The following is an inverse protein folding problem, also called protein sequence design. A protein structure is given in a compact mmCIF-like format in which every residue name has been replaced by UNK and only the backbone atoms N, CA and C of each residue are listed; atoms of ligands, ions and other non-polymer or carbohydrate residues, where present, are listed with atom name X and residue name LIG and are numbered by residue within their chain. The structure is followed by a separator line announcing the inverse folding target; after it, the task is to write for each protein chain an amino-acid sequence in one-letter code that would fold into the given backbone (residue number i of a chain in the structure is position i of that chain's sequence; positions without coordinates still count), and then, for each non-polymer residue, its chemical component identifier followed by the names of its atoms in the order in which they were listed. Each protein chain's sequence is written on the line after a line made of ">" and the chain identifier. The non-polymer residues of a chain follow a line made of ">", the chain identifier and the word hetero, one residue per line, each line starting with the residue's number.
data_IF_606106646201
#
_entry.id   IF_606106646201
#
_cell.length_a   1.000
_cell.length_b   1.000
_cell.length_c   1.000
_cell.angle_alpha   90.00
_cell.angle_beta   90.00
_cell.angle_gamma   90.00
#
_symmetry.space_group_name_H-M   'P 1'
#
loop_
_entity.id
_entity.type
_entity.pdbx_description
1 polymer ?
#
# COMPACT_ATOMS: atom_id res chain seq x y z
N UNK A 1 -14.09 -4.86 -4.07
CA UNK A 1 -12.94 -5.34 -5.11
C UNK A 1 -12.72 -6.62 -4.46
N UNK A 2 -12.34 -7.68 -5.65
CA UNK A 2 -11.89 -8.73 -5.49
C UNK A 2 -10.61 -8.46 -5.96
N UNK A 3 -9.61 -9.83 -5.82
CA UNK A 3 -8.62 -10.41 -5.77
C UNK A 3 -7.69 -9.91 -7.02
N UNK A 4 -8.12 -10.09 -8.00
CA UNK A 4 -8.34 -9.83 -9.63
C UNK A 4 -7.77 -7.99 -9.98
N UNK A 5 -9.10 -7.56 -8.99
CA UNK A 5 -8.92 -6.07 -9.44
C UNK A 5 -7.76 -5.57 -8.52
N UNK A 6 -7.61 -5.56 -7.21
CA UNK A 6 -6.17 -5.55 -6.42
C UNK A 6 -4.48 -5.77 -7.53
N UNK A 7 -5.18 -6.97 -8.27
CA UNK A 7 -3.76 -7.71 -8.77
C UNK A 7 -3.90 -6.33 -9.99
N UNK A 8 -4.70 -6.05 -10.90
CA UNK A 8 -4.84 -4.83 -11.79
C UNK A 8 -4.23 -3.76 -11.19
N UNK A 9 -4.42 -3.24 -10.26
CA UNK A 9 -3.91 -2.35 -9.31
C UNK A 9 -2.58 -2.22 -9.42
N UNK A 10 -1.95 -3.19 -8.52
CA UNK A 10 -0.82 -3.44 -8.37
C UNK A 10 0.00 -3.34 -9.22
N UNK A 11 0.12 -3.92 -10.36
CA UNK A 11 0.57 -4.00 -11.93
C UNK A 11 0.20 -2.34 -12.68
N UNK A 12 -0.88 -1.45 -12.49
CA UNK A 12 -1.31 -0.55 -12.61
C UNK A 12 -0.17 0.94 -11.97
N UNK A 13 0.56 0.44 -11.05
CA UNK A 13 1.16 1.55 -10.00
C UNK A 13 1.94 2.32 -11.10
N UNK A 14 2.13 3.50 -11.07
CA UNK A 14 2.82 4.16 -12.07
C UNK A 14 2.42 4.60 -13.50
N UNK A 15 1.04 4.26 -13.52
CA UNK A 15 0.26 4.84 -14.42
C UNK A 15 -0.23 6.07 -14.19
N UNK A 16 -0.54 7.05 -15.27
CA UNK A 16 -1.54 8.06 -14.85
C UNK A 16 -2.96 7.93 -14.58
N UNK A 17 -3.16 8.86 -13.63
CA UNK A 17 -5.11 8.56 -13.23
C UNK A 17 -6.03 8.86 -14.57
N UNK A 18 -5.59 9.60 -15.51
CA UNK A 18 -6.57 9.80 -16.12
C UNK A 18 -6.49 8.70 -17.47
N UNK A 19 -5.53 7.60 -17.49
CA UNK A 19 -5.66 6.60 -17.65
C UNK A 19 -6.47 5.33 -17.47
N UNK A 20 -6.18 5.59 -15.77
CA UNK A 20 -7.00 5.05 -14.56
C UNK A 20 -8.17 4.70 -15.20
N UNK A 21 -8.77 5.95 -15.43
CA UNK A 21 -10.10 6.20 -15.22
C UNK A 21 -10.40 6.07 -16.64
N UNK A 22 -9.82 6.28 -17.94
CA UNK A 22 -10.19 6.27 -19.14
C UNK A 22 -10.76 4.40 -20.13
N UNK A 23 -10.27 3.73 -18.75
CA UNK A 23 -9.85 2.26 -19.14
C UNK A 23 -10.71 1.56 -18.04
N UNK A 24 -11.87 2.48 -17.10
CA UNK A 24 -12.28 1.70 -16.31
C UNK A 24 -11.61 1.41 -15.14
N UNK A 25 -10.17 1.24 -14.92
CA UNK A 25 -10.17 0.66 -13.21
C UNK A 25 -10.23 1.56 -12.10
N UNK A 26 -10.78 2.65 -12.06
CA UNK A 26 -10.66 3.33 -11.16
C UNK A 26 -12.53 4.70 -11.51
N UNK A 27 -12.79 4.75 -9.87
CA UNK A 27 -14.31 5.61 -10.79
C UNK A 27 -13.74 6.74 -10.88
N UNK A 28 -14.89 7.27 -11.30
CA UNK A 28 -14.69 8.44 -11.62
C UNK A 28 -14.83 9.62 -10.74
N UNK A 29 -13.79 9.77 -9.74
CA UNK A 29 -13.98 10.45 -8.19
C UNK A 29 -12.85 11.52 -8.38
N UNK A 30 -12.94 12.94 -7.76
CA UNK A 30 -12.01 13.41 -7.62
C UNK A 30 -11.00 13.33 -6.95
N UNK A 31 -9.10 13.36 -7.13
CA UNK A 31 -8.71 13.23 -5.97
C UNK A 31 -8.33 14.16 -5.12
N UNK A 32 -8.06 13.85 -3.69
CA UNK A 32 -8.43 14.84 -2.57
C UNK A 32 -7.31 15.16 -1.99
N UNK A 33 -6.92 16.09 -1.77
CA UNK A 33 -5.97 16.55 -0.65
C UNK A 33 -5.94 16.92 0.96
N UNK A 34 -4.85 15.95 1.11
CA UNK A 34 -5.18 15.39 2.47
C UNK A 34 -4.82 16.98 3.70
N UNK A 35 -3.63 17.32 3.27
CA UNK A 35 -3.37 18.81 4.08
C UNK A 35 -3.08 19.73 2.74
N UNK A 36 -2.94 21.42 2.79
CA UNK A 36 -2.45 21.94 1.90
C UNK A 36 -1.08 21.94 1.72
N UNK A 37 -1.15 22.17 0.34
CA UNK A 37 0.84 21.84 -0.21
C UNK A 37 0.99 20.44 0.02
N UNK A 38 0.17 19.66 -0.17
CA UNK A 38 1.02 18.07 0.36
C UNK A 38 0.83 17.88 -1.15
N UNK A 39 2.34 17.21 -1.48
CA UNK A 39 2.78 17.04 -3.32
C UNK A 39 2.15 15.72 -3.64
N UNK A 40 1.32 14.84 -2.68
CA UNK A 40 0.40 13.68 -2.69
C UNK A 40 -0.83 13.81 -3.00
N UNK A 41 -1.98 13.42 -4.18
CA UNK A 41 -3.01 13.51 -4.02
C UNK A 41 -3.42 11.61 -3.33
N UNK A 42 -4.55 12.07 -2.79
CA UNK A 42 -5.29 10.59 -2.36
C UNK A 42 -6.66 10.40 -2.98
N UNK A 43 -6.61 8.98 -3.17
CA UNK A 43 -8.15 8.28 -3.30
C UNK A 43 -8.89 7.18 -2.48
N UNK A 44 -9.63 6.68 -2.17
CA UNK A 44 -9.73 5.77 -1.39
C UNK A 44 -10.92 4.97 -2.29
N UNK A 45 -11.40 4.56 -3.00
CA UNK A 45 -12.13 3.65 -4.09
C UNK A 45 -12.88 2.68 -3.22
N UNK A 46 -12.92 2.33 -2.19
CA UNK A 46 -13.03 1.39 -1.14
C UNK A 46 -12.86 1.34 -0.12
N UNK A 47 -13.68 1.03 1.13
CA UNK A 47 -12.59 1.05 2.80
C UNK A 47 -11.62 0.18 3.16
N UNK A 48 -10.88 0.68 3.48
CA UNK A 48 -9.37 0.10 3.88
C UNK A 48 -8.49 0.10 2.49
N UNK A 49 -8.83 0.85 0.99
CA UNK A 49 -8.13 0.56 0.34
C UNK A 49 -7.69 2.50 -0.07
N UNK A 50 -6.18 2.89 0.15
CA UNK A 50 -5.76 3.83 0.05
C UNK A 50 -5.17 4.00 -1.39
N UNK A 51 -5.25 4.86 -2.27
CA UNK A 51 -4.26 5.42 -3.29
C UNK A 51 -4.23 6.49 -2.94
N UNK A 52 -2.26 6.65 -3.91
CA UNK A 52 -1.53 7.90 -3.58
C UNK A 52 -1.40 8.49 -5.01
N UNK A 53 -1.27 9.46 -5.35
CA UNK A 53 -0.64 10.10 -6.86
C UNK A 53 0.31 11.10 -6.47
N UNK A 54 0.89 11.22 -7.48
CA UNK A 54 2.39 12.15 -7.49
C UNK A 54 1.46 13.33 -8.05
N UNK A 55 1.23 15.16 -7.40
CA UNK A 55 0.01 15.83 -7.59
C UNK A 55 0.43 16.51 -8.78
N UNK A 56 1.76 16.81 -9.29
CA UNK A 56 1.99 17.46 -10.42
C UNK A 56 2.18 16.55 -12.04
N UNK A 57 1.87 15.22 -11.73
CA UNK A 57 1.72 14.65 -13.01
C UNK A 57 0.55 13.58 -13.07
N UNK A 58 -0.15 13.51 -11.91
CA UNK A 58 -1.58 12.30 -11.94
C UNK A 58 -0.65 10.57 -11.92
N UNK A 59 0.36 10.73 -11.29
CA UNK A 59 1.25 9.54 -11.74
C UNK A 59 0.85 8.60 -10.54
N UNK A 60 0.17 7.27 -9.98
CA UNK A 60 -0.51 6.35 -9.03
C UNK A 60 1.17 5.71 -8.89
N UNK A 61 1.40 6.08 -7.38
CA UNK A 61 2.68 6.21 -6.92
C UNK A 61 2.16 4.92 -5.91
N UNK A 62 1.11 4.15 -5.11
CA UNK A 62 1.15 3.79 -3.48
C UNK A 62 0.06 3.22 -3.51
N UNK A 63 -0.43 2.08 -3.75
CA UNK A 63 -1.30 1.28 -3.21
C UNK A 63 -1.57 0.90 -1.45
N UNK A 64 -2.16 1.21 -0.68
CA UNK A 64 -2.24 0.47 0.54
C UNK A 64 -3.78 -0.14 1.11
N UNK A 65 -3.42 -1.37 1.42
CA UNK A 65 -4.45 -2.23 1.87
C UNK A 65 -4.58 -2.54 3.16
N UNK A 66 -5.24 -2.09 4.22
CA UNK A 66 -5.59 -1.69 5.56
C UNK A 66 -6.04 -3.07 6.22
N UNK A 67 -5.31 -4.21 6.72
CA UNK A 67 -5.92 -5.10 7.15
C UNK A 67 -6.49 -5.84 8.77
N UNK A 68 -6.25 -4.35 9.52
CA UNK A 68 -6.00 -4.41 11.03
C UNK A 68 -6.37 -3.01 11.14
N UNK A 69 -7.78 -2.48 11.56
CA UNK A 69 -7.62 -1.53 12.60
C UNK A 69 -7.00 -1.11 12.98
N UNK A 70 -5.93 -0.07 13.30
CA UNK A 70 -4.87 0.71 14.45
C UNK A 70 -5.35 1.43 15.12
N UNK A 71 -6.55 2.52 14.12
CA UNK A 71 -6.89 3.84 15.09
C UNK A 71 -8.53 3.89 14.40
N UNK A 72 -9.37 4.70 15.18
CA UNK A 72 -10.81 5.09 14.90
C UNK A 72 -10.88 5.19 13.58
N UNK A 73 -10.04 6.11 12.59
CA UNK A 73 -10.68 6.57 11.03
C UNK A 73 -9.83 5.45 10.26
N UNK A 74 -9.22 4.36 10.67
CA UNK A 74 -8.52 3.23 9.87
C UNK A 74 -9.47 2.59 9.68
N UNK A 75 -10.47 2.13 8.11
CA UNK A 75 -11.15 1.24 7.87
C UNK A 75 -10.28 -0.13 6.88
N UNK A 76 -11.41 -0.78 8.13
CA UNK A 76 -10.27 -2.57 7.13
C UNK A 76 -10.96 -2.89 5.83
N UNK A 77 -9.88 -3.50 5.10
CA UNK A 77 -10.27 -3.96 3.83
C UNK A 77 -10.97 -5.17 3.75
N UNK A 78 -12.21 -5.72 3.54
CA UNK A 78 -12.44 -6.97 4.23
C UNK A 78 -13.16 -7.75 2.73
N UNK A 79 -12.12 -7.47 1.61
CA UNK A 79 -12.72 -8.35 0.26
C UNK A 79 -11.37 -9.12 0.30
N UNK A 80 -11.53 -10.00 -0.95
CA UNK A 80 -10.26 -10.94 -1.36
C UNK A 80 -8.95 -10.30 -1.51
N UNK A 81 -7.82 -11.12 -0.95
CA UNK A 81 -6.08 -10.32 -1.37
C UNK A 81 -5.73 -11.80 -2.67
N UNK A 82 -4.98 -11.03 -3.42
CA UNK A 82 -4.04 -12.08 -4.50
C UNK A 82 -3.09 -12.91 -3.37
N UNK A 83 -2.96 -14.31 -4.12
CA UNK A 83 -1.68 -14.36 -3.99
C UNK A 83 -0.57 -14.20 -4.04
N UNK A 84 0.38 -14.36 -3.23
CA UNK A 84 0.52 -15.25 -1.67
C UNK A 84 -0.35 -14.26 -0.49
N UNK A 85 -0.57 -13.14 -0.64
CA UNK A 85 -0.95 -12.13 0.35
C UNK A 85 -2.65 -12.44 1.21
N UNK A 86 -2.14 -12.41 2.50
CA UNK A 86 -3.63 -12.72 3.40
C UNK A 86 -4.14 -11.78 4.16
N UNK A 87 -5.35 -12.17 4.81
CA UNK A 87 -6.08 -10.90 5.67
C UNK A 87 -5.21 -10.87 7.12
N UNK A 88 -4.78 -12.59 7.18
CA UNK A 88 -3.90 -12.65 8.42
C UNK A 88 -2.72 -13.33 8.42
N UNK A 89 -1.74 -12.58 8.50
CA UNK A 89 -0.44 -12.69 8.36
C UNK A 89 0.65 -12.22 9.75
N UNK A 90 1.75 -13.31 10.11
CA UNK A 90 2.68 -12.30 10.98
C UNK A 90 3.87 -12.30 10.17
N UNK A 91 4.79 -11.54 10.77
CA UNK A 91 6.07 -11.28 10.63
C UNK A 91 6.91 -12.92 9.95
N UNK A 92 6.87 -13.64 10.30
CA UNK A 92 7.37 -15.27 10.49
C UNK A 92 6.70 -15.77 9.46
N UNK A 93 5.19 -15.55 9.41
CA UNK A 93 4.64 -15.80 7.84
C UNK A 93 4.93 -15.37 6.94
N UNK A 94 5.36 -14.03 7.08
CA UNK A 94 6.21 -13.31 5.63
C UNK A 94 7.63 -13.56 5.43
N UNK A 95 8.22 -14.21 6.66
CA UNK A 95 9.60 -14.29 6.29
C UNK A 95 9.37 -15.79 5.30
N UNK A 96 8.92 -16.59 5.72
CA UNK A 96 8.68 -17.99 5.49
C UNK A 96 7.94 -18.16 3.99
N UNK A 97 7.50 -17.14 3.20
CA UNK A 97 6.55 -16.92 2.16
C UNK A 97 7.96 -16.22 1.30
N UNK A 98 8.12 -14.76 1.60
CA UNK A 98 9.09 -14.08 0.81
C UNK A 98 10.41 -14.45 1.29
N UNK A 99 11.04 -15.06 1.95
CA UNK A 99 12.30 -14.96 2.40
C UNK A 99 13.03 -13.72 3.33
N UNK A 100 14.14 -13.59 3.04
CA UNK A 100 15.13 -12.22 3.41
C UNK A 100 14.71 -11.29 3.02
N UNK A 101 14.24 -9.77 3.86
CA UNK A 101 13.83 -8.74 3.07
C UNK A 101 14.47 -7.89 3.03
N UNK A 102 14.36 -7.05 1.18
CA UNK A 102 15.63 -6.15 1.03
C UNK A 102 16.07 -4.98 1.92
N UNK A 103 15.04 -4.88 2.90
CA UNK A 103 14.87 -3.91 3.80
C UNK A 103 14.19 -4.16 5.06
N UNK A 104 14.08 -3.95 6.26
CA UNK A 104 13.98 -4.28 7.58
C UNK A 104 13.83 -3.21 8.51
N UNK A 105 13.09 -2.65 9.42
CA UNK A 105 12.85 -1.88 10.48
C UNK A 105 11.91 -2.63 11.67
N UNK A 106 12.81 -2.72 12.60
CA UNK A 106 12.02 -3.26 14.01
C UNK A 106 11.17 -2.03 14.17
N UNK A 107 10.67 -2.75 15.65
CA UNK A 107 9.36 -1.67 16.10
C UNK A 107 10.07 -0.70 16.88
N UNK A 108 9.64 0.56 16.97
CA UNK A 108 9.89 1.96 17.25
C UNK A 108 8.57 2.71 17.72
N UNK A 109 9.51 3.16 19.29
CA UNK A 109 8.89 4.13 20.17
C UNK A 109 8.85 5.47 20.03
N UNK A 110 7.63 5.56 18.88
CA UNK A 110 7.35 7.01 18.72
C UNK A 110 6.71 8.07 20.09
N UNK A 111 7.23 9.65 19.92
CA UNK A 111 6.43 10.36 21.04
C UNK A 111 4.73 9.80 20.90
N UNK A 112 4.64 10.26 22.48
CA UNK A 112 3.39 10.30 22.95
C UNK A 112 2.08 11.12 21.54
N UNK A 113 1.05 10.85 21.33
CA UNK A 113 0.06 9.74 21.35
C UNK A 113 0.11 8.67 20.63
N UNK A 114 1.19 8.76 19.40
CA UNK A 114 1.43 7.69 18.75
C UNK A 114 2.17 6.65 19.30
N UNK A 115 2.62 6.25 20.62
CA UNK A 115 3.20 5.22 20.88
C UNK A 115 4.11 4.07 20.29
N UNK A 116 4.42 2.75 20.40
CA UNK A 116 4.59 2.25 20.12
C UNK A 116 4.41 1.51 18.65
N UNK A 117 5.27 1.50 17.62
CA UNK A 117 5.06 0.98 16.29
C UNK A 117 5.73 -0.65 16.11
N UNK A 118 4.90 -1.42 15.06
CA UNK A 118 5.34 -2.65 14.75
C UNK A 118 6.54 -2.97 14.15
N UNK A 119 7.17 -1.86 13.39
CA UNK A 119 8.17 -1.96 12.15
C UNK A 119 7.54 -2.41 10.52
N UNK A 120 8.20 -2.48 10.11
CA UNK A 120 7.78 -2.87 8.43
C UNK A 120 9.04 -3.91 8.03
N UNK A 121 8.80 -4.52 6.70
CA UNK A 121 9.67 -5.23 6.17
C UNK A 121 9.69 -4.50 4.44
N UNK A 122 10.22 -5.12 3.76
CA UNK A 122 10.04 -4.41 2.53
C UNK A 122 10.39 -5.69 1.46
N UNK A 123 10.29 -6.24 0.30
CA UNK A 123 10.31 -7.23 -0.55
C UNK A 123 10.55 -6.48 -2.05
N UNK A 124 11.09 -6.95 -3.23
CA UNK A 124 11.03 -6.32 -4.22
C UNK A 124 9.71 -7.68 -4.75
N UNK A 125 8.73 -6.83 -5.80
CA UNK A 125 7.87 -7.56 -6.34
C UNK A 125 8.74 -7.99 -7.63
N UNK A 126 7.93 -9.51 -8.09
CA UNK A 126 8.56 -9.95 -9.19
C UNK A 126 8.82 -9.11 -10.22
N UNK A 127 10.30 -9.25 -10.71
CA UNK A 127 10.68 -7.83 -11.76
C UNK A 127 10.36 -8.15 -13.67
N UNK A 128 9.49 -9.45 -13.72
CA UNK A 128 9.35 -9.31 -14.81
C UNK A 128 7.84 -9.38 -14.67
N UNK A 129 7.05 -8.96 -14.13
CA UNK A 129 5.93 -8.95 -13.85
C UNK A 129 5.41 -7.72 -13.28
N UNK A 130 6.07 -6.80 -12.49
CA UNK A 130 6.09 -5.82 -11.67
C UNK A 130 7.13 -5.44 -11.81
N UNK A 131 7.79 -4.79 -12.97
CA UNK A 131 9.11 -4.17 -12.95
C UNK A 131 9.07 -2.43 -12.21
N UNK A 132 10.28 -2.48 -11.09
CA UNK A 132 10.83 -1.32 -10.18
C UNK A 132 9.40 -1.55 -9.40
N UNK A 133 8.69 -2.31 -9.17
CA UNK A 133 7.96 -2.42 -7.70
C UNK A 133 8.29 -3.29 -6.99
N UNK A 134 7.85 -2.81 -5.28
CA UNK A 134 8.19 -3.28 -4.17
C UNK A 134 6.69 -3.18 -2.96
N UNK A 135 6.46 -4.46 -2.13
CA UNK A 135 5.82 -4.42 -1.24
C UNK A 135 6.42 -4.02 -0.19
N UNK A 136 5.64 -3.42 0.67
CA UNK A 136 6.02 -3.17 2.13
C UNK A 136 4.89 -3.85 3.30
N UNK A 137 5.48 -4.78 3.82
CA UNK A 137 4.79 -4.87 5.30
C UNK A 137 4.64 -4.19 6.62
N UNK A 138 3.80 -3.59 6.94
CA UNK A 138 3.71 -2.79 7.94
C UNK A 138 2.89 -3.70 9.14
N UNK A 139 3.79 -3.64 10.31
CA UNK A 139 2.91 -4.83 11.61
C UNK A 139 2.51 -3.95 12.54
N UNK A 140 1.29 -4.02 13.05
CA UNK A 140 1.23 -4.01 14.64
C UNK A 140 2.66 -4.30 15.21
N UNK A 141 2.26 -3.85 16.61
CA UNK A 141 3.15 -3.53 17.97
C UNK A 141 3.14 -5.71 18.33
N UNK A 142 2.69 -6.70 18.15
CA UNK A 142 2.73 -7.87 18.25
C UNK A 142 3.16 -8.71 16.59
N UNK A 143 3.11 -8.07 15.92
CA UNK A 143 4.40 -8.41 14.55
C UNK A 143 2.97 -8.93 13.89
N UNK A 144 1.72 -8.76 13.39
CA UNK A 144 0.89 -9.20 12.35
C UNK A 144 1.14 -7.69 11.72
N UNK A 145 0.71 -8.47 10.62
CA UNK A 145 0.37 -7.70 9.27
C UNK A 145 -0.78 -6.48 9.19
N UNK A 146 -0.43 -5.37 9.67
CA UNK A 146 -1.60 -4.47 9.72
C UNK A 146 -1.87 -3.59 7.99
N UNK A 147 -1.03 -3.26 7.35
CA UNK A 147 -0.91 -2.81 5.95
C UNK A 147 -0.32 -3.41 5.26
N UNK A 148 -0.72 -3.38 3.95
CA UNK A 148 0.46 -4.20 2.90
C UNK A 148 0.53 -2.35 1.68
N UNK A 149 1.39 -2.25 1.39
CA UNK A 149 2.09 -1.15 1.05
C UNK A 149 2.43 -1.38 -0.72
N UNK A 150 1.91 -1.21 -1.74
CA UNK A 150 2.49 -1.51 -2.93
C UNK A 150 2.93 -0.07 -3.08
N UNK A 151 4.15 -0.02 -3.77
CA UNK A 151 4.85 1.39 -4.41
C UNK A 151 5.69 0.73 -5.59
N UNK A 152 6.08 1.85 -6.04
CA UNK A 152 7.38 2.32 -7.17
C UNK A 152 8.74 2.34 -6.12
N UNK A 153 9.62 0.97 -6.84
CA UNK A 153 11.06 1.51 -5.56
C UNK A 153 11.69 2.70 -5.77
N UNK A 154 11.74 3.39 -6.78
CA UNK A 154 12.02 4.90 -7.29
C UNK A 154 11.22 5.14 -8.08
N UNK A 155 10.49 6.49 -6.84
CA UNK A 155 9.00 7.56 -7.17
C UNK A 155 9.21 8.50 -8.04
N UNK A 156 11.18 9.16 -8.33
CA UNK A 156 11.90 9.83 -9.18
C UNK A 156 11.33 11.61 -9.28
N UNK A 157 10.84 11.54 -7.32
CA UNK A 157 11.00 13.41 -7.05
C UNK A 157 12.28 13.51 -6.90
N UNK A 158 12.60 14.93 -6.75
CA UNK A 158 13.64 15.92 -6.78
C UNK A 158 13.28 16.39 -5.75
#
# INVERSE_FOLDING_TARGET
>A
MKAFELEVLIERIGSQYEILLSEGILPDQSLTEIFEGDDQLWLEPEPGIDLDFWRETGKFETLFVSLIRTTPSTKEYKGELPAPYASEMTQDDVHAIFGEPMASKGPIKMPVPIGMTGGWDSYPLDPELYPGKKVVFQYTQDMRVKTLVFTLIDKGHR
#
